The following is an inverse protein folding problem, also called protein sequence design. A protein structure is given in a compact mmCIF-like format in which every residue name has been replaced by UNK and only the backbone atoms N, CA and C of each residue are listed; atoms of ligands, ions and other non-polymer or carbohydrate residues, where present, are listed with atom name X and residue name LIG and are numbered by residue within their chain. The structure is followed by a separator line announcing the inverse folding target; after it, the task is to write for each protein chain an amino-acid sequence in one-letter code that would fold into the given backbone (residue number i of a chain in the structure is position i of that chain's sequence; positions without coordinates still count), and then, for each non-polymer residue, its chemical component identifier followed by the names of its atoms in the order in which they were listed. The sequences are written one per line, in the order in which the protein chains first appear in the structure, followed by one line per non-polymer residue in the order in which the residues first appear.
data_IF_577914444684
#
_entry.id   IF_577914444684
#
_cell.length_a   1.000
_cell.length_b   1.000
_cell.length_c   1.000
_cell.angle_alpha   90.00
_cell.angle_beta   90.00
_cell.angle_gamma   90.00
#
_symmetry.space_group_name_H-M   'P 1'
#
loop_
_entity.id
_entity.type
_entity.pdbx_description
1 polymer ?
#
# COMPACT_ATOMS: atom_id res chain seq x y z
N UNK A 1 3.52 31.16 25.92
CA UNK A 1 3.46 30.04 26.88
C UNK A 1 3.45 28.38 25.97
N UNK A 2 4.34 27.70 26.15
CA UNK A 2 4.56 26.37 25.78
C UNK A 2 3.78 25.78 26.86
N UNK A 3 2.35 25.53 26.63
CA UNK A 3 1.48 24.25 26.87
C UNK A 3 2.42 22.92 26.95
N UNK A 4 2.51 22.89 28.45
CA UNK A 4 3.34 21.67 28.90
C UNK A 4 2.34 19.89 28.61
N UNK A 5 2.48 19.93 27.36
CA UNK A 5 1.87 18.51 27.37
C UNK A 5 2.01 17.65 28.84
N UNK A 6 0.85 17.02 29.05
CA UNK A 6 0.87 16.14 30.10
C UNK A 6 1.32 14.68 29.36
N UNK A 7 2.44 14.45 29.35
CA UNK A 7 2.45 13.02 28.65
C UNK A 7 1.54 11.41 29.21
N UNK A 8 1.21 11.86 30.39
CA UNK A 8 0.56 10.43 30.87
C UNK A 8 -1.03 10.85 30.16
N UNK A 9 -1.74 11.83 29.91
CA UNK A 9 -2.85 12.22 29.41
C UNK A 9 -2.34 11.92 27.77
N UNK A 10 -1.59 12.18 27.47
CA UNK A 10 -1.25 11.42 25.70
C UNK A 10 -1.26 10.28 25.54
N UNK A 11 -0.51 9.26 26.51
CA UNK A 11 -0.36 8.14 26.41
C UNK A 11 -1.47 7.55 27.03
N UNK A 12 -2.61 7.89 27.69
CA UNK A 12 -3.83 7.28 27.83
C UNK A 12 -5.06 7.52 26.70
N UNK A 13 -4.91 9.12 25.92
CA UNK A 13 -5.68 8.60 24.72
C UNK A 13 -5.30 8.25 23.61
N UNK A 14 -3.89 8.11 23.76
CA UNK A 14 -2.86 6.60 22.74
C UNK A 14 -3.51 5.59 22.68
N UNK A 15 -3.57 5.06 24.17
CA UNK A 15 -3.76 3.40 24.39
C UNK A 15 -5.37 3.27 24.13
N UNK A 16 -5.94 4.46 24.22
CA UNK A 16 -7.59 4.32 24.07
C UNK A 16 -7.95 4.10 22.54
N UNK A 17 -7.25 5.40 21.79
CA UNK A 17 -7.72 5.18 20.17
C UNK A 17 -6.71 4.55 19.90
N UNK A 18 -5.80 3.31 19.72
CA UNK A 18 -5.13 2.61 19.20
C UNK A 18 -5.59 0.98 19.67
N UNK A 19 -6.39 0.88 19.94
CA UNK A 19 -6.76 -0.50 20.18
C UNK A 19 -7.02 -1.16 18.99
N UNK A 20 -7.55 -0.70 18.36
CA UNK A 20 -8.07 -1.16 16.53
C UNK A 20 -6.36 -1.76 16.11
N UNK A 21 -5.09 -1.56 16.46
CA UNK A 21 -3.71 -1.36 16.18
C UNK A 21 -3.59 -3.02 16.29
N UNK A 22 -3.99 -3.16 17.84
CA UNK A 22 -3.66 -4.59 18.07
C UNK A 22 -4.03 -5.88 17.45
N UNK A 23 -5.69 -5.50 16.79
CA UNK A 23 -6.52 -6.16 16.21
C UNK A 23 -5.87 -6.17 14.59
N UNK A 24 -5.31 -5.27 14.49
CA UNK A 24 -4.67 -5.39 12.61
C UNK A 24 -3.94 -6.26 13.26
N UNK A 25 -3.22 -6.01 14.20
CA UNK A 25 -1.74 -6.69 14.15
C UNK A 25 -1.75 -8.89 14.29
N UNK A 26 -2.82 -8.90 15.15
CA UNK A 26 -3.34 -10.33 15.13
C UNK A 26 -3.83 -10.45 13.74
N UNK A 27 -4.62 -9.91 13.29
CA UNK A 27 -4.97 -10.50 11.93
C UNK A 27 -4.05 -10.49 10.73
N UNK A 28 -3.29 -9.75 10.38
CA UNK A 28 -2.32 -9.64 9.77
C UNK A 28 -1.49 -11.21 10.22
N UNK A 29 -1.34 -11.31 11.34
CA UNK A 29 -0.24 -12.59 11.97
C UNK A 29 -0.90 -13.96 11.51
N UNK A 30 -2.12 -13.81 11.24
CA UNK A 30 -2.73 -15.16 10.97
C UNK A 30 -2.47 -15.13 9.85
N UNK A 31 -2.63 -14.82 8.68
CA UNK A 31 -1.98 -14.44 7.48
C UNK A 31 -1.19 -14.82 7.10
N UNK A 32 0.25 -13.96 7.43
CA UNK A 32 1.59 -13.90 7.12
C UNK A 32 2.65 -13.93 8.44
N UNK A 33 2.64 -15.03 7.89
CA UNK A 33 3.66 -15.87 9.23
C UNK A 33 5.31 -15.59 9.09
N UNK A 34 6.09 -15.13 10.06
CA UNK A 34 7.11 -14.73 10.11
C UNK A 34 7.72 -13.29 9.57
N UNK A 35 6.88 -12.55 9.01
CA UNK A 35 7.31 -11.36 8.85
C UNK A 35 6.93 -10.08 9.43
N UNK A 36 7.18 -10.20 10.62
CA UNK A 36 6.93 -9.02 11.26
C UNK A 36 7.46 -7.65 10.85
N UNK A 37 8.96 -7.78 10.39
CA UNK A 37 9.04 -6.25 9.84
C UNK A 37 8.44 -5.82 8.70
N UNK A 38 7.79 -6.64 7.74
CA UNK A 38 6.96 -5.91 6.80
C UNK A 38 5.72 -5.64 7.48
N UNK A 39 5.18 -6.17 8.36
CA UNK A 39 3.62 -6.20 8.84
C UNK A 39 3.93 -4.72 9.78
N UNK A 40 4.64 -4.46 10.20
CA UNK A 40 5.30 -3.18 10.97
C UNK A 40 5.42 -2.22 10.16
N UNK A 41 5.95 -2.29 9.11
CA UNK A 41 6.30 -1.19 8.56
C UNK A 41 5.15 -0.77 7.07
N UNK A 42 4.54 -1.96 7.18
CA UNK A 42 3.05 -1.09 6.90
C UNK A 42 2.04 -0.51 7.93
N UNK A 43 2.00 -1.07 8.96
CA UNK A 43 1.13 -0.39 9.84
C UNK A 43 1.82 1.46 10.12
N UNK A 44 3.24 1.50 10.19
CA UNK A 44 3.83 2.50 10.27
C UNK A 44 3.44 3.18 8.89
N UNK A 45 3.56 2.92 8.39
CA UNK A 45 3.31 3.68 6.52
C UNK A 45 1.58 4.25 6.73
N UNK A 46 0.83 2.86 7.07
CA UNK A 46 -0.36 3.75 7.25
C UNK A 46 -1.12 4.68 8.47
N UNK A 47 0.00 4.41 9.27
CA UNK A 47 -0.44 5.06 10.42
C UNK A 47 0.12 6.88 10.06
N UNK A 48 1.25 6.58 9.46
CA UNK A 48 2.08 8.78 8.81
C UNK A 48 1.14 8.80 7.97
N UNK A 49 0.42 8.06 7.77
CA UNK A 49 -0.30 8.72 5.98
C UNK A 49 0.78 8.53 4.84
N UNK A 50 1.68 7.59 4.78
CA UNK A 50 2.85 7.60 3.99
C UNK A 50 3.09 6.65 3.05
N UNK A 51 3.89 6.47 2.34
CA UNK A 51 4.35 5.62 1.29
C UNK A 51 5.27 4.61 1.82
N UNK A 52 5.47 3.24 1.59
CA UNK A 52 6.37 2.52 1.76
C UNK A 52 6.65 1.43 0.26
N UNK A 53 8.54 1.83 0.42
CA UNK A 53 8.91 1.07 -0.54
C UNK A 53 9.12 -0.46 -0.55
N UNK A 54 9.01 -1.09 -1.07
CA UNK A 54 9.20 -3.07 -0.50
C UNK A 54 10.48 -3.47 -1.39
N UNK A 55 11.87 -3.30 -1.29
CA UNK A 55 12.61 -3.95 -1.93
C UNK A 55 13.07 -5.61 -1.25
N UNK A 56 13.35 -6.19 -2.70
CA UNK A 56 13.89 -7.78 -2.36
C UNK A 56 13.13 -8.84 -3.80
N UNK A 57 13.21 -9.80 -3.26
CA UNK A 57 12.89 -11.11 -4.34
C UNK A 57 11.70 -10.70 -4.88
N UNK A 58 10.77 -10.90 -5.59
CA UNK A 58 9.47 -10.62 -6.16
C UNK A 58 8.92 -12.27 -5.48
N UNK A 59 7.79 -11.95 -4.51
CA UNK A 59 6.84 -12.91 -4.20
C UNK A 59 5.77 -12.54 -3.59
N UNK A 60 4.85 -13.64 -3.40
CA UNK A 60 3.36 -13.37 -2.72
C UNK A 60 3.42 -12.64 -1.23
N UNK A 61 4.36 -13.15 -0.67
CA UNK A 61 4.19 -12.44 0.44
C UNK A 61 3.88 -10.94 0.27
N UNK A 62 4.85 -10.00 -0.05
CA UNK A 62 4.16 -9.04 -0.34
C UNK A 62 3.32 -8.02 -0.69
N UNK A 63 2.49 -9.27 -1.55
CA UNK A 63 1.26 -8.49 -2.11
C UNK A 63 0.33 -9.31 -1.08
N UNK A 64 0.62 -10.51 -1.32
CA UNK A 64 -0.86 -10.74 0.57
C UNK A 64 -0.60 -10.05 1.19
N UNK A 65 0.33 -9.40 2.17
CA UNK A 65 0.74 -8.66 2.92
C UNK A 65 -0.27 -7.45 2.69
N UNK A 66 -0.22 -6.73 1.57
CA UNK A 66 -0.93 -5.55 1.31
C UNK A 66 -2.74 -5.99 1.04
N UNK A 67 -2.79 -6.85 0.87
CA UNK A 67 -4.16 -7.34 0.18
C UNK A 67 -4.81 -7.79 1.97
N UNK A 68 -4.46 -8.18 2.57
CA UNK A 68 -4.53 -8.42 3.68
C UNK A 68 -4.31 -7.50 4.22
N UNK A 69 -4.00 -6.55 4.64
CA UNK A 69 -4.18 -5.00 5.53
C UNK A 69 -5.38 -4.10 4.65
N UNK A 70 -5.34 -4.35 3.86
CA UNK A 70 -6.69 -3.75 3.08
C UNK A 70 -7.95 -4.23 3.34
N UNK A 71 -8.01 -5.58 3.34
CA UNK A 71 -9.09 -6.29 4.18
C UNK A 71 -9.54 -6.33 5.15
N UNK A 72 -9.10 -6.57 6.36
CA UNK A 72 -8.90 -5.99 8.16
C UNK A 72 -9.59 -4.26 7.71
N UNK A 73 -9.16 -3.59 7.55
CA UNK A 73 -9.59 -2.24 7.63
C UNK A 73 -10.35 -1.37 6.26
N UNK A 74 -11.41 -2.85 5.83
CA UNK A 74 -12.14 -2.68 4.24
C UNK A 74 -12.14 -0.95 3.52
N UNK A 75 -10.70 -1.61 2.89
CA UNK A 75 -9.81 -0.29 2.04
C UNK A 75 -9.96 -0.93 1.07
N UNK A 76 -10.47 0.13 -0.19
CA UNK A 76 -10.39 -0.35 -1.43
C UNK A 76 -8.90 -0.92 -1.59
N UNK A 77 -8.62 -2.17 -2.54
CA UNK A 77 -7.15 -2.49 -2.81
C UNK A 77 -7.22 -1.86 -4.41
N UNK A 78 -5.98 -1.52 -5.08
CA UNK A 78 -5.68 -1.97 -6.23
C UNK A 78 -4.08 -2.27 -6.64
N UNK A 79 -3.91 -2.85 -7.58
CA UNK A 79 -2.69 -3.42 -8.53
C UNK A 79 -2.38 -2.91 -9.42
N UNK A 80 -1.44 -2.43 -9.54
CA UNK A 80 -0.56 -2.14 -10.50
C UNK A 80 0.82 -2.57 -10.74
N UNK A 81 0.73 -3.40 -12.26
CA UNK A 81 1.98 -4.23 -12.79
C UNK A 81 2.58 -2.86 -13.63
N UNK A 82 3.91 -2.18 -13.51
CA UNK A 82 4.56 -1.59 -14.43
C UNK A 82 5.11 -2.59 -15.56
N UNK A 83 4.84 -2.70 -16.70
CA UNK A 83 5.53 -2.98 -17.85
C UNK A 83 6.07 -1.76 -19.03
N UNK A 84 6.68 -2.00 -19.99
CA UNK A 84 7.12 -1.03 -20.54
C UNK A 84 6.09 -0.91 -21.68
N UNK A 85 5.41 -1.49 -21.87
CA UNK A 85 4.15 -0.96 -22.70
C UNK A 85 2.90 -0.77 -21.94
N UNK A 86 3.12 -0.25 -20.77
CA UNK A 86 2.17 0.52 -20.09
C UNK A 86 1.41 2.06 -20.26
N UNK A 87 0.35 2.31 -20.49
CA UNK A 87 -0.47 3.41 -21.04
C UNK A 87 -0.82 4.25 -19.58
N UNK A 88 -0.86 5.40 -19.93
CA UNK A 88 -1.71 6.04 -18.74
C UNK A 88 -3.12 5.98 -18.73
N UNK A 89 -3.68 5.46 -19.70
CA UNK A 89 -5.34 4.82 -19.47
C UNK A 89 -5.29 3.75 -18.78
N UNK A 90 -4.13 2.94 -18.31
CA UNK A 90 -3.79 1.64 -18.08
C UNK A 90 -3.89 1.85 -16.01
N UNK A 91 -3.47 3.06 -16.17
CA UNK A 91 -3.19 3.88 -14.50
C UNK A 91 -4.45 4.41 -14.50
N UNK A 92 -5.21 5.51 -15.16
CA UNK A 92 -6.33 6.46 -14.69
C UNK A 92 -7.40 5.76 -15.06
N UNK A 93 -7.24 5.22 -15.94
CA UNK A 93 -8.50 5.05 -16.37
C UNK A 93 -8.89 5.34 -18.08
N UNK A 94 -10.72 5.27 -18.54
CA UNK A 94 -11.05 5.60 -19.71
C UNK A 94 -11.94 6.11 -19.65
N UNK A 95 -12.50 6.13 -20.93
CA UNK A 95 -14.03 6.65 -21.17
C UNK A 95 -14.53 5.40 -22.12
N UNK A 96 -15.42 4.69 -21.49
CA UNK A 96 -15.90 3.78 -22.44
C UNK A 96 -17.65 4.10 -23.10
N UNK A 97 -17.79 3.78 -24.22
CA UNK A 97 -19.19 3.98 -25.20
C UNK A 97 -19.61 2.81 -24.94
N UNK A 98 -20.93 2.87 -23.63
CA UNK A 98 -21.81 1.83 -24.05
C UNK A 98 -22.63 2.12 -24.85
N UNK A 99 -22.86 1.17 -25.96
CA UNK A 99 -24.27 0.74 -26.85
C UNK A 99 -24.90 0.62 -25.86
N UNK A 100 -25.95 0.04 -24.94
CA UNK A 100 -26.86 -0.08 -24.19
C UNK A 100 -27.48 1.25 -23.93
N UNK A 101 -26.48 2.26 -23.66
CA UNK A 101 -27.45 3.30 -22.55
C UNK A 101 -26.61 4.70 -23.83
N UNK A 102 -26.55 4.30 -24.76
CA UNK A 102 -26.14 5.16 -25.68
C UNK A 102 -25.03 6.51 -25.10
N UNK A 103 -24.30 5.63 -23.85
CA UNK A 103 -23.63 6.88 -23.15
C UNK A 103 -21.88 6.46 -22.71
N UNK A 104 -21.35 7.07 -22.78
CA UNK A 104 -20.00 7.14 -22.43
C UNK A 104 -19.92 7.34 -21.06
N UNK A 105 -19.61 6.36 -20.50
CA UNK A 105 -19.13 5.75 -18.90
C UNK A 105 -17.56 5.87 -18.78
N UNK A 106 -17.33 6.75 -17.34
CA UNK A 106 -15.89 6.24 -16.91
C UNK A 106 -15.53 5.63 -16.34
N UNK A 107 -14.83 4.27 -16.91
CA UNK A 107 -14.27 3.47 -16.37
C UNK A 107 -12.84 3.83 -15.01
N UNK A 108 -12.62 3.82 -13.69
CA UNK A 108 -11.74 4.30 -13.47
C UNK A 108 -10.64 3.21 -13.67
N UNK A 109 -9.15 3.40 -13.40
CA UNK A 109 -8.26 2.91 -13.46
C UNK A 109 -7.82 2.24 -11.68
N UNK A 110 -6.90 1.65 -11.90
CA UNK A 110 -6.54 0.92 -10.25
C UNK A 110 -5.84 2.07 -9.54
N UNK A 111 -5.28 3.48 -9.68
CA UNK A 111 -5.07 4.49 -8.67
C UNK A 111 -6.02 4.68 -8.39
N UNK A 112 -7.43 4.53 -8.37
CA UNK A 112 -8.46 5.07 -7.69
C UNK A 112 -8.58 4.38 -6.44
N UNK A 113 -8.00 4.01 -5.79
CA UNK A 113 -8.12 2.86 -4.50
C UNK A 113 -7.37 3.74 -2.97
N UNK A 114 -7.72 2.92 -2.24
CA UNK A 114 -6.63 3.78 -0.98
C UNK A 114 -5.58 3.15 -0.61
N UNK A 115 -5.78 1.87 -0.83
CA UNK A 115 -3.98 1.10 -1.11
C UNK A 115 -3.82 0.66 -3.01
N UNK A 116 -2.43 1.17 -3.40
CA UNK A 116 -2.28 1.05 -4.82
C UNK A 116 -0.74 0.40 -4.35
N UNK A 117 -0.21 -0.80 -4.71
CA UNK A 117 0.43 -1.21 -5.09
C UNK A 117 0.82 -1.52 -6.37
N UNK A 118 1.92 -0.26 -6.40
CA UNK A 118 2.96 -0.18 -7.41
C UNK A 118 3.68 -1.47 -7.75
N UNK A 119 3.89 -2.62 -8.65
CA UNK A 119 4.91 -3.47 -8.69
C UNK A 119 5.67 -3.49 -9.99
N UNK A 120 6.88 -3.13 -10.05
CA UNK A 120 7.93 -2.86 -11.21
C UNK A 120 8.62 -3.74 -10.60
N UNK A 121 8.35 -4.87 -11.73
CA UNK A 121 9.51 -5.88 -12.11
C UNK A 121 10.26 -6.13 -13.11
N UNK A 122 11.72 -6.43 -13.03
CA UNK A 122 12.12 -6.85 -14.22
C UNK A 122 12.84 -5.18 -14.42
N UNK A 123 13.26 -4.11 -13.31
CA UNK A 123 13.76 -2.81 -13.38
C UNK A 123 15.43 -3.46 -12.87
N UNK A 124 16.56 -3.00 -14.07
CA UNK A 124 17.89 -3.00 -13.37
C UNK A 124 17.87 -1.47 -13.12
N UNK A 125 18.63 -1.97 -11.53
CA UNK A 125 18.66 -0.27 -10.93
C UNK A 125 20.86 -0.40 -11.64
N UNK A 126 20.60 0.85 -12.14
CA UNK A 126 22.32 1.17 -12.27
C UNK A 126 22.31 1.83 -10.72
N UNK A 127 23.84 1.17 -10.29
CA UNK A 127 24.38 2.28 -8.96
C UNK A 127 25.80 2.78 -9.85
N UNK A 128 25.64 4.24 -9.34
CA UNK A 128 26.57 5.01 -9.93
C UNK A 128 28.13 4.38 -8.75
N UNK A 129 27.74 4.11 -7.32
CA UNK A 129 28.82 3.89 -6.26
C UNK A 129 29.55 2.47 -6.35
N UNK A 130 28.89 1.46 -7.50
CA UNK A 130 29.35 0.21 -7.25
C UNK A 130 29.63 -0.10 -8.71
N UNK A 131 29.58 1.21 -9.92
CA UNK A 131 29.72 1.00 -11.16
C UNK A 131 29.03 -0.82 -11.60
N UNK A 132 27.73 -0.99 -11.24
CA UNK A 132 27.27 -2.33 -11.45
C UNK A 132 25.62 -2.00 -11.44
N UNK A 133 25.32 -3.23 -12.62
CA UNK A 133 23.52 -3.43 -12.56
C UNK A 133 23.50 -4.35 -11.48
N UNK A 134 22.55 -3.61 -10.89
CA UNK A 134 21.78 -4.89 -9.90
C UNK A 134 20.30 -5.34 -10.16
N UNK A 135 19.10 -6.32 -10.19
CA UNK A 135 18.30 -7.06 -11.23
C UNK A 135 17.19 -7.22 -9.86
#
# INVERSE_FOLDING_TARGET
MAETIDIRLLNAQIEAETGFITDLVEGMNRTIVGQKHLVNSLLIGLLSDGHILLEGVPGLAKTLAIKTLASLIDAKFGRLQFTPDLLPADVIGTMIYSQKDESFKVKKGPIFANFVLADVVGTQIYSQKDEAFHV
#
